data_IF_177623378424
#
_entry.id   IF_177623378424
#
_cell.length_a   1.000
_cell.length_b   1.000
_cell.length_c   1.000
_cell.angle_alpha   90.00
_cell.angle_beta   90.00
_cell.angle_gamma   90.00
#
_symmetry.space_group_name_H-M   'P 1'
#
loop_
_entity.id
_entity.type
_entity.pdbx_description
1 polymer ?
#
# COMPACT_ATOMS: atom_id res chain seq x y z
N UNK A 1 18.17 3.99 9.43
CA UNK A 1 16.93 4.41 8.57
C UNK A 1 15.60 4.40 9.90
N UNK A 2 14.79 4.83 9.29
CA UNK A 2 13.84 4.96 9.92
C UNK A 2 12.71 4.40 9.53
N UNK A 3 12.03 3.61 10.31
CA UNK A 3 10.52 2.30 10.74
C UNK A 3 9.09 3.25 10.46
N UNK A 4 8.62 3.58 9.92
CA UNK A 4 6.98 3.97 10.18
C UNK A 4 6.04 3.04 9.74
N UNK A 5 4.31 3.40 10.27
CA UNK A 5 2.90 2.96 9.58
C UNK A 5 2.49 3.91 9.26
N UNK A 6 1.19 3.75 8.92
CA UNK A 6 0.43 4.28 8.46
C UNK A 6 -1.17 4.88 9.25
N UNK A 7 -0.97 4.17 10.64
CA UNK A 7 -2.06 4.41 12.03
C UNK A 7 -2.06 5.49 12.23
N UNK A 8 -1.55 6.79 12.14
CA UNK A 8 -1.95 8.14 12.55
C UNK A 8 -3.48 8.73 11.81
N UNK A 9 -3.91 7.90 10.93
CA UNK A 9 -5.20 8.35 10.11
C UNK A 9 -6.61 7.94 10.94
N UNK A 10 -6.11 7.09 12.24
CA UNK A 10 -6.97 6.77 13.52
C UNK A 10 -7.77 7.56 14.17
N UNK A 11 -6.46 9.19 14.06
CA UNK A 11 -6.86 10.11 14.65
C UNK A 11 -8.49 11.05 14.15
N UNK A 12 -8.28 11.13 13.00
CA UNK A 12 -9.89 11.95 11.74
C UNK A 12 -9.75 11.26 10.63
N UNK A 13 -9.11 10.17 10.13
CA UNK A 13 -9.19 9.40 8.80
C UNK A 13 -7.90 10.06 7.76
N UNK A 14 -7.16 11.49 7.93
CA UNK A 14 -6.65 11.60 7.09
C UNK A 14 -5.24 11.65 7.40
N UNK A 15 -4.33 10.62 5.90
CA UNK A 15 -3.34 10.40 5.74
C UNK A 15 -2.10 12.05 5.93
N UNK A 16 -1.19 11.64 6.81
CA UNK A 16 0.18 12.58 7.09
C UNK A 16 1.06 12.55 6.41
N UNK A 17 1.13 12.22 5.11
CA UNK A 17 2.08 12.20 4.11
C UNK A 17 3.62 13.18 4.34
N UNK A 18 2.89 14.19 4.57
CA UNK A 18 4.35 15.67 4.57
C UNK A 18 4.89 15.36 5.43
N UNK A 19 3.77 14.16 6.72
CA UNK A 19 5.11 13.70 7.91
C UNK A 19 6.49 13.05 7.44
N UNK A 20 6.37 12.31 6.45
CA UNK A 20 7.60 11.06 5.87
C UNK A 20 8.24 12.29 5.06
N UNK A 21 7.99 13.19 4.30
CA UNK A 21 8.73 13.81 3.21
C UNK A 21 9.41 14.96 4.44
N UNK A 22 8.68 15.74 5.58
CA UNK A 22 9.25 16.34 6.55
C UNK A 22 10.86 15.75 7.41
N UNK A 23 10.64 14.00 7.68
CA UNK A 23 11.95 13.22 7.70
C UNK A 23 12.47 12.95 7.04
N UNK A 24 12.55 12.59 5.54
CA UNK A 24 13.19 12.37 4.59
C UNK A 24 14.33 14.00 4.30
N UNK A 25 13.55 15.16 4.53
CA UNK A 25 14.00 16.61 4.51
C UNK A 25 14.91 16.82 5.56
N UNK A 26 14.54 16.18 6.91
CA UNK A 26 15.43 16.54 7.62
C UNK A 26 16.85 15.10 7.92
N UNK A 27 16.56 13.99 7.17
CA UNK A 27 17.79 13.47 7.35
C UNK A 27 17.84 11.96 6.26
N UNK A 28 17.98 13.39 5.27
CA UNK A 28 18.26 12.82 3.35
C UNK A 28 18.89 11.56 2.96
N UNK A 29 19.92 10.86 4.11
CA UNK A 29 21.00 9.92 4.60
C UNK A 29 20.51 8.98 5.13
N UNK A 30 19.26 9.14 5.67
CA UNK A 30 18.54 7.73 5.74
C UNK A 30 17.62 7.49 5.17
N UNK A 31 17.70 5.71 5.20
CA UNK A 31 16.34 5.28 4.24
C UNK A 31 15.11 5.38 5.18
N UNK A 32 14.33 5.85 4.69
CA UNK A 32 12.92 5.46 5.26
C UNK A 32 12.33 3.86 4.92
N UNK A 33 11.51 3.46 5.75
CA UNK A 33 10.98 2.04 4.85
C UNK A 33 9.71 2.21 5.89
N UNK A 34 8.57 1.89 5.45
CA UNK A 34 7.04 1.22 5.37
C UNK A 34 7.21 0.20 6.02
N UNK A 35 7.49 -0.19 7.50
CA UNK A 35 7.29 -1.48 7.93
C UNK A 35 5.85 -2.24 8.12
N UNK A 36 4.91 -1.72 8.57
CA UNK A 36 3.65 -2.19 8.50
C UNK A 36 2.63 -1.38 8.19
N UNK A 37 1.76 -2.06 7.33
CA UNK A 37 -0.11 -1.49 7.48
C UNK A 37 -0.69 -2.88 7.48
N UNK A 38 -1.86 -2.38 7.73
CA UNK A 38 -3.54 -3.85 7.19
C UNK A 38 -4.48 -2.47 7.67
N UNK A 39 -5.21 -2.76 6.94
CA UNK A 39 -6.78 -2.73 6.90
C UNK A 39 -7.63 -3.38 8.34
N UNK A 40 -7.47 -3.10 9.24
CA UNK A 40 -8.21 -3.30 10.18
C UNK A 40 -10.29 -3.62 10.49
N UNK A 41 -10.39 -3.71 11.53
CA UNK A 41 -11.54 -4.03 11.54
C UNK A 41 -12.51 -4.69 10.51
N UNK A 42 -12.09 -6.13 10.19
CA UNK A 42 -12.65 -7.25 9.60
C UNK A 42 -14.22 -7.50 9.44
N UNK A 43 -14.67 -7.56 7.85
CA UNK A 43 -16.17 -7.61 8.28
C UNK A 43 -16.63 -8.47 6.54
N UNK A 44 -17.07 -9.44 7.39
CA UNK A 44 -16.97 -10.65 6.38
C UNK A 44 -17.90 -9.72 4.80
N UNK A 45 -18.85 -9.37 5.08
CA UNK A 45 -19.71 -8.53 4.34
C UNK A 45 -18.98 -7.51 3.21
N UNK A 46 -17.84 -7.26 3.53
CA UNK A 46 -16.94 -6.05 2.89
C UNK A 46 -15.97 -7.31 2.17
N UNK A 47 -15.32 -8.41 3.33
CA UNK A 47 -14.71 -9.10 2.04
C UNK A 47 -15.03 -10.15 1.18
N UNK A 48 -16.37 -10.22 1.22
CA UNK A 48 -17.18 -10.75 -0.08
C UNK A 48 -17.54 -10.03 -1.36
N UNK A 49 -17.62 -8.74 -0.47
CA UNK A 49 -18.11 -7.76 -1.67
C UNK A 49 -16.51 -7.35 -2.53
N UNK A 50 -15.49 -7.64 -2.03
CA UNK A 50 -14.05 -6.84 -2.56
C UNK A 50 -14.03 -5.61 -2.57
N UNK A 51 -14.47 -5.26 -1.12
CA UNK A 51 -14.33 -3.68 -1.33
C UNK A 51 -13.48 -2.77 -1.58
N UNK A 52 -13.23 -2.01 -3.04
CA UNK A 52 -12.48 -1.18 -3.36
C UNK A 52 -11.50 -0.53 -2.29
N UNK A 53 -12.30 0.40 -1.51
CA UNK A 53 -11.76 1.39 -0.38
C UNK A 53 -10.70 0.68 0.62
N UNK A 54 -10.42 -0.30 0.41
CA UNK A 54 -9.17 -1.27 1.15
C UNK A 54 -8.06 -1.28 0.44
N UNK A 55 -8.46 -1.69 -1.05
CA UNK A 55 -7.02 -1.69 -2.15
C UNK A 55 -6.83 0.02 -2.46
N UNK A 56 -8.15 0.68 -2.33
CA UNK A 56 -7.70 2.05 -2.82
C UNK A 56 -6.52 2.55 -1.85
N UNK A 57 -6.45 2.56 -0.34
CA UNK A 57 -5.46 3.02 0.70
C UNK A 57 -4.35 2.23 0.42
N UNK A 58 -4.19 0.98 -0.09
CA UNK A 58 -2.64 0.85 -0.79
C UNK A 58 -2.19 1.69 -1.70
N UNK A 59 -3.06 1.67 -2.93
CA UNK A 59 -2.40 2.33 -4.14
C UNK A 59 -2.24 4.01 -3.31
N UNK A 60 -3.09 4.51 -2.94
CA UNK A 60 -2.80 5.96 -2.56
C UNK A 60 -1.61 6.30 -1.34
N UNK A 61 -1.88 4.88 0.03
CA UNK A 61 -0.31 5.28 0.30
C UNK A 61 0.93 4.96 -0.16
N UNK A 62 1.26 3.62 -0.83
CA UNK A 62 2.29 3.73 -1.78
C UNK A 62 2.47 4.53 -2.59
N UNK A 63 2.07 5.12 -3.48
CA UNK A 63 2.12 6.18 -4.30
C UNK A 63 2.58 7.40 -3.48
N UNK A 64 2.65 7.91 -2.24
CA UNK A 64 2.44 9.24 -1.86
C UNK A 64 3.84 8.58 -0.64
N UNK A 65 4.38 7.32 -0.37
CA UNK A 65 4.79 7.15 0.67
C UNK A 65 6.28 7.13 -0.17
N UNK A 66 6.40 6.65 -1.57
CA UNK A 66 7.05 6.60 -2.83
C UNK A 66 8.32 7.95 -3.22
N UNK A 67 6.79 9.10 -3.10
CA UNK A 67 6.82 10.62 -3.54
C UNK A 67 7.53 11.20 -2.87
N UNK A 68 7.43 10.69 -1.39
CA UNK A 68 7.70 11.31 -0.32
C UNK A 68 9.48 10.23 0.50
N UNK A 69 10.20 9.47 -0.05
CA UNK A 69 11.20 9.34 -0.05
C UNK A 69 11.49 8.10 0.62
N UNK A 70 10.07 7.62 0.92
CA UNK A 70 10.19 5.90 1.04
C UNK A 70 11.02 4.89 0.03
N UNK A 71 11.90 3.85 0.48
CA UNK A 71 12.81 3.25 -0.01
C UNK A 71 12.18 1.87 -0.13
N UNK A 72 11.13 1.00 0.58
CA UNK A 72 10.67 -0.03 0.84
C UNK A 72 9.42 0.16 1.22
N UNK A 73 8.74 -0.72 0.88
CA UNK A 73 7.33 -0.79 1.83
C UNK A 73 7.00 -1.97 1.77
N UNK A 74 6.53 -2.50 3.33
CA UNK A 74 6.15 -3.80 3.37
C UNK A 74 4.91 -3.77 4.36
N UNK A 75 4.04 -4.68 4.07
CA UNK A 75 2.69 -5.26 4.21
C UNK A 75 2.58 -6.15 5.81
N UNK A 76 1.54 -6.26 6.51
CA UNK A 76 1.61 -6.86 7.61
C UNK A 76 1.12 -8.48 7.40
N UNK A 77 0.34 -8.59 6.78
CA UNK A 77 0.27 -10.26 6.74
C UNK A 77 -0.68 -10.11 5.03
N UNK A 78 0.39 -11.26 4.45
CA UNK A 78 0.03 -11.13 2.94
C UNK A 78 -1.24 -12.23 2.53
N UNK A 79 -1.40 -13.06 3.55
CA UNK A 79 -2.49 -14.40 4.07
C UNK A 79 -3.11 -14.51 5.35
N UNK A 80 -4.22 -14.10 5.25
CA UNK A 80 -5.02 -14.32 6.49
C UNK A 80 -6.07 -15.33 6.13
N UNK A 81 -6.91 -16.02 7.09
CA UNK A 81 -8.31 -16.81 6.92
C UNK A 81 -9.58 -16.14 6.87
N UNK A 82 -10.17 -17.11 6.90
CA UNK A 82 -11.72 -16.50 6.51
C UNK A 82 -12.30 -15.67 7.55
N UNK A 83 -11.80 -15.54 8.17
CA UNK A 83 -11.86 -14.77 9.96
C UNK A 83 -10.79 -13.35 9.75
N UNK A 84 -9.94 -13.16 8.72
CA UNK A 84 -9.02 -11.80 9.24
C UNK A 84 -8.53 -12.61 10.60
N UNK A 85 -8.23 -13.63 10.86
CA UNK A 85 -7.08 -13.92 11.63
C UNK A 85 -6.01 -15.36 10.94
N UNK A 86 -5.19 -15.83 11.76
CA UNK A 86 -5.23 -15.78 13.13
C UNK A 86 -4.89 -14.35 13.33
N UNK A 87 -5.35 -13.93 15.08
CA UNK A 87 -5.07 -13.05 15.79
C UNK A 87 -4.34 -13.02 17.25
N UNK A 88 -3.82 -12.54 17.98
CA UNK A 88 -4.03 -12.69 19.45
C UNK A 88 -4.22 -11.64 20.40
N UNK A 89 -4.98 -10.27 19.44
CA UNK A 89 -5.16 -9.43 20.33
C UNK A 89 -6.74 -8.90 19.90
N UNK A 90 -6.86 -9.39 18.88
CA UNK A 90 -8.69 -9.65 19.13
C UNK A 90 -8.72 -8.57 17.79
N UNK A 91 -7.68 -8.36 16.92
CA UNK A 91 -7.55 -7.56 15.82
C UNK A 91 -7.68 -7.93 15.24
N UNK A 92 -8.58 -8.30 14.45
CA UNK A 92 -9.16 -9.57 12.83
C UNK A 92 -8.80 -8.04 11.76
N UNK A 93 -8.25 -8.71 10.70
CA UNK A 93 -7.96 -7.31 9.36
C UNK A 93 -8.44 -8.09 8.13
N UNK A 94 -8.10 -7.26 7.41
CA UNK A 94 -7.89 -7.60 5.63
C UNK A 94 -6.95 -7.73 5.51
N UNK A 95 -6.52 -8.88 4.16
CA UNK A 95 -5.28 -9.17 4.00
C UNK A 95 -5.87 -9.12 2.02
N UNK A 96 -4.33 -9.13 1.33
CA UNK A 96 -4.21 -9.22 0.21
C UNK A 96 -4.81 -10.83 -0.50
N UNK A 97 -4.57 -11.25 0.55
CA UNK A 97 -5.03 -12.96 0.03
C UNK A 97 -5.86 -13.61 1.41
N UNK A 98 -6.94 -14.09 1.35
CA UNK A 98 -7.84 -14.73 2.44
C UNK A 98 -8.03 -16.05 1.93
N UNK A 99 -7.47 -17.27 3.23
CA UNK A 99 -7.58 -18.49 2.77
C UNK A 99 -8.44 -19.13 3.81
N UNK A 100 -9.66 -20.08 2.44
CA UNK A 100 -11.24 -20.76 4.02
C UNK A 100 -10.03 -21.96 3.97
N UNK A 101 -10.42 -21.70 5.61
CA UNK A 101 -9.61 -23.23 6.41
C UNK A 101 -10.49 -24.34 6.33
N UNK A 102 -11.42 -24.34 5.55
CA UNK A 102 -12.37 -25.63 5.04
C UNK A 102 -12.56 -26.05 4.40
N UNK A 103 -12.16 -25.27 2.83
CA UNK A 103 -12.18 -25.76 1.77
C UNK A 103 -11.21 -25.50 1.29
N UNK A 104 -10.17 -25.10 1.70
CA UNK A 104 -8.44 -25.01 1.07
C UNK A 104 -8.64 -23.81 -0.15
N UNK A 105 -9.59 -23.11 -0.37
CA UNK A 105 -9.84 -21.86 -1.40
C UNK A 105 -9.22 -20.76 -1.03
N UNK A 106 -8.42 -20.23 -1.77
CA UNK A 106 -7.88 -18.96 -1.91
C UNK A 106 -8.38 -17.94 -2.79
N UNK A 107 -8.73 -16.82 -1.50
CA UNK A 107 -9.64 -15.93 -2.25
C UNK A 107 -8.42 -14.26 -2.58
N UNK A 108 -8.17 -14.06 -3.76
CA UNK A 108 -7.51 -12.83 -3.95
C UNK A 108 -8.13 -11.66 -4.11
N UNK A 109 -8.00 -10.25 -3.34
CA UNK A 109 -8.46 -8.93 -3.29
C UNK A 109 -8.45 -8.30 -3.86
N UNK A 110 -8.65 -7.08 -3.94
CA UNK A 110 -8.51 -6.10 -5.23
C UNK A 110 -7.14 -5.50 -4.26
N UNK A 111 -6.96 -6.16 -2.88
CA UNK A 111 -5.67 -5.20 -2.32
C UNK A 111 -4.23 -6.19 -2.77
N UNK A 112 -4.34 -7.46 -3.24
CA UNK A 112 -3.66 -8.48 -4.19
C UNK A 112 -3.04 -7.83 -5.39
N UNK A 113 -3.77 -7.22 -5.73
CA UNK A 113 -3.69 -6.58 -7.33
C UNK A 113 -2.76 -5.12 -7.43
N UNK A 114 -3.49 -4.42 -6.55
CA UNK A 114 -3.03 -2.74 -6.14
C UNK A 114 -1.86 -3.12 -5.90
N UNK A 115 -1.34 -3.85 -5.02
CA UNK A 115 0.59 -3.91 -4.43
C UNK A 115 0.79 -4.62 -5.77
N UNK A 116 0.60 -5.73 -5.83
CA UNK A 116 0.86 -5.94 -7.51
C UNK A 116 1.55 -5.15 -8.55
N UNK A 117 1.10 -4.06 -8.52
CA UNK A 117 1.25 -3.18 -9.46
C UNK A 117 2.53 -2.18 -9.03
N UNK A 118 3.01 -2.61 -8.14
CA UNK A 118 4.20 -1.91 -7.60
C UNK A 118 5.34 -3.14 -7.64
N UNK A 119 4.47 -4.32 -6.98
CA UNK A 119 5.99 -4.99 -6.43
C UNK A 119 5.68 -6.02 -7.40
N UNK A 120 5.47 -6.08 -8.58
CA UNK A 120 5.78 -7.10 -9.75
C UNK A 120 6.70 -6.74 -10.73
N UNK A 121 6.51 -4.86 -11.07
CA UNK A 121 7.38 -4.37 -12.09
C UNK A 121 8.67 -3.46 -11.64
N UNK A 122 8.31 -3.18 -9.90
CA UNK A 122 10.15 -2.66 -9.83
C UNK A 122 10.50 -3.24 -9.32
N UNK A 123 11.96 -3.46 -9.62
CA UNK A 123 12.82 -4.38 -9.13
C UNK A 123 13.71 -3.54 -7.98
N UNK A 124 14.07 -4.71 -7.05
CA UNK A 124 14.79 -4.74 -6.28
C UNK A 124 16.40 -3.40 -7.17
N UNK A 125 16.70 -2.29 -6.51
CA UNK A 125 17.31 -1.38 -7.18
C UNK A 125 16.85 -0.22 -8.29
N UNK A 126 15.67 -0.25 -7.68
CA UNK A 126 15.16 0.52 -9.20
C UNK A 126 15.32 1.33 -8.02
N UNK A 127 15.19 2.91 -8.57
CA UNK A 127 15.58 4.62 -8.30
C UNK A 127 14.09 5.02 -9.26
N UNK A 128 13.44 5.80 -8.07
CA UNK A 128 12.55 6.93 -8.38
C UNK A 128 12.68 7.69 -8.89
N UNK A 129 12.11 8.11 -9.72
CA UNK A 129 12.28 9.38 -11.00
C UNK A 129 11.13 10.42 -11.12
N UNK A 130 11.07 11.50 -11.09
CA UNK A 130 10.70 12.77 -11.41
C UNK A 130 9.29 12.44 -11.90
N UNK A 131 8.12 12.18 -11.28
CA UNK A 131 6.39 12.45 -11.62
C UNK A 131 5.65 13.54 -11.33
N UNK A 132 5.01 13.95 -12.44
CA UNK A 132 4.15 14.83 -12.55
C UNK A 132 2.82 14.42 -13.30
N UNK A 133 1.76 14.52 -13.07
CA UNK A 133 -0.01 14.74 -13.48
C UNK A 133 -0.49 16.05 -13.80
N UNK A 134 -1.05 15.91 -14.49
CA UNK A 134 -1.90 17.36 -15.03
C UNK A 134 -3.45 17.09 -14.63
N UNK A 135 -4.01 16.49 -13.99
CA UNK A 135 -5.22 16.29 -13.69
C UNK A 135 -4.75 15.82 -11.88
N UNK A 136 -5.61 16.76 -10.88
CA UNK A 136 -5.82 16.45 -9.61
C UNK A 136 -6.51 14.94 -9.29
N UNK A 137 -7.40 14.27 -9.88
CA UNK A 137 -7.44 12.90 -9.71
C UNK A 137 -6.64 12.02 -9.88
N UNK A 138 -5.40 12.23 -10.93
CA UNK A 138 -4.44 11.18 -10.98
C UNK A 138 -3.29 11.40 -10.15
N UNK A 139 -3.23 10.75 -9.53
CA UNK A 139 -2.06 10.00 -8.58
C UNK A 139 -0.72 9.17 -9.37
N UNK A 140 0.17 9.57 -9.19
CA UNK A 140 1.67 8.91 -9.61
C UNK A 140 2.64 8.73 -9.30
N UNK A 141 3.12 7.57 -9.10
CA UNK A 141 4.80 7.79 -9.01
C UNK A 141 6.01 6.60 -9.96
N UNK A 142 6.60 7.16 -10.13
CA UNK A 142 7.91 6.49 -11.43
C UNK A 142 9.10 5.96 -11.07
N UNK A 143 9.33 4.64 -11.57
CA UNK A 143 10.34 4.14 -11.44
C UNK A 143 12.13 4.00 -13.10
N UNK A 144 12.94 4.17 -12.36
CA UNK A 144 14.34 3.56 -13.69
C UNK A 144 14.05 2.19 -12.58
N UNK A 145 14.16 1.07 -13.48
CA UNK A 145 15.28 -0.05 -13.27
C UNK A 145 16.16 -0.15 -13.62
N UNK A 146 17.13 -0.92 -12.84
CA UNK A 146 18.50 -1.46 -13.79
C UNK A 146 18.81 -2.04 -14.81
N UNK A 147 17.70 -2.66 -15.31
CA UNK A 147 17.55 -2.78 -16.60
C UNK A 147 17.66 -1.47 -17.34
N UNK A 148 17.25 -0.75 -17.51
CA UNK A 148 16.54 0.81 -18.07
C UNK A 148 15.25 0.85 -18.66
N UNK A 149 14.27 -0.20 -18.23
CA UNK A 149 13.09 0.65 -17.96
C UNK A 149 12.02 0.71 -17.41
N UNK A 150 11.53 1.60 -17.73
CA UNK A 150 10.65 2.55 -16.72
C UNK A 150 9.44 1.88 -16.24
N UNK A 151 9.20 2.01 -14.87
CA UNK A 151 7.53 1.70 -14.42
C UNK A 151 6.61 2.90 -13.68
N UNK A 152 5.61 3.10 -14.53
CA UNK A 152 4.89 4.35 -14.08
C UNK A 152 3.78 3.64 -13.24
N UNK A 153 3.61 3.37 -12.27
CA UNK A 153 2.45 3.32 -11.18
C UNK A 153 1.59 5.04 -11.36
N UNK A 154 0.06 4.41 -12.05
CA UNK A 154 -0.70 5.42 -12.22
C UNK A 154 -2.19 5.05 -11.28
N UNK A 155 -2.94 5.59 -10.82
CA UNK A 155 -4.56 5.74 -9.80
C UNK A 155 -4.97 6.76 -10.20
N UNK A 156 -6.28 6.72 -10.84
CA UNK A 156 -7.71 7.57 -10.25
C UNK A 156 -8.35 7.39 -9.40
N UNK A 157 -8.00 8.71 -9.05
CA UNK A 157 -9.13 8.77 -7.70
C UNK A 157 -10.41 9.28 -7.69
N UNK A 158 -10.50 9.29 -8.89
CA UNK A 158 -12.09 9.74 -9.45
C UNK A 158 -12.91 9.04 -9.63
N UNK A 159 -14.65 9.36 -9.05
CA UNK A 159 -15.01 8.26 -9.86
C UNK A 159 -15.60 8.27 -11.36
N UNK A 160 -15.02 9.35 -12.17
CA UNK A 160 -15.06 9.57 -13.43
C UNK A 160 -13.64 8.98 -14.19
N UNK A 161 -14.04 8.26 -15.88
CA UNK A 161 -13.07 7.83 -16.39
C UNK A 161 -12.19 8.63 -17.01
#
# INVERSE_FOLDING_TARGET
GTGFHWYEDWKDGTPMFKNVAGVYDAYPDKKLIFTEGCNEGYNLERLEKDDPSLAERYGKAMINDFNNGTVAWTDWNILLDETGGPNHVQNFCFAPVHGNTKTGKLMFTRSYYYIGHFSKFIRPGARRISTGTTANHLSATSFLNEDGSVVVVAMNTSDEE
#
